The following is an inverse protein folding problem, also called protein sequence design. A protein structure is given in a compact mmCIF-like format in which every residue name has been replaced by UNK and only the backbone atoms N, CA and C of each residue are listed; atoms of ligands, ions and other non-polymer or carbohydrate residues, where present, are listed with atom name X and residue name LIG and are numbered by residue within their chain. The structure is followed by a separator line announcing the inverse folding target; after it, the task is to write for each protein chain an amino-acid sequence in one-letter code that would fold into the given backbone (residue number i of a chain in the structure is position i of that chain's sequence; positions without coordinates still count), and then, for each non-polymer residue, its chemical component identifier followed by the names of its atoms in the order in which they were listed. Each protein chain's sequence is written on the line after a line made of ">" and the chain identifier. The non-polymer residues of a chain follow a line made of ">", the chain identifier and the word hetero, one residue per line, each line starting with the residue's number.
data_IF_111032711900
#
_entry.id   IF_111032711900
#
_cell.length_a   1.000
_cell.length_b   1.000
_cell.length_c   1.000
_cell.angle_alpha   90.00
_cell.angle_beta   90.00
_cell.angle_gamma   90.00
#
_symmetry.space_group_name_H-M   'P 1'
#
loop_
_entity.id
_entity.type
_entity.pdbx_description
1 polymer ?
#
# COMPACT_ATOMS: atom_id res chain seq x y z
N UNK A 1 -20.80 -17.11 47.68
CA UNK A 1 -19.75 -15.92 47.15
C UNK A 1 -18.76 -15.93 46.20
N UNK A 2 -19.41 -16.28 44.74
CA UNK A 2 -18.22 -16.53 44.50
C UNK A 2 -17.47 -14.96 43.52
N UNK A 3 -15.66 -15.34 44.08
CA UNK A 3 -14.98 -14.21 43.79
C UNK A 3 -15.05 -14.50 41.54
N UNK A 4 -15.49 -13.16 41.30
CA UNK A 4 -15.25 -12.82 40.20
C UNK A 4 -13.62 -13.11 40.04
N UNK A 5 -12.64 -13.77 39.81
CA UNK A 5 -11.12 -13.59 39.27
C UNK A 5 -11.35 -12.67 37.91
N UNK A 6 -11.54 -11.51 38.28
CA UNK A 6 -10.74 -10.59 36.93
C UNK A 6 -9.72 -10.85 36.27
N UNK A 7 -9.61 -11.60 35.02
CA UNK A 7 -8.64 -11.97 34.33
C UNK A 7 -7.64 -10.61 34.11
N UNK A 8 -6.51 -10.55 34.20
CA UNK A 8 -5.94 -9.14 34.46
C UNK A 8 -4.84 -8.92 32.65
N UNK A 9 -6.01 -9.29 31.40
CA UNK A 9 -5.57 -8.76 30.42
C UNK A 9 -6.18 -7.09 30.65
N UNK A 10 -5.07 -5.75 30.88
CA UNK A 10 -5.48 -4.61 30.87
C UNK A 10 -6.57 -4.33 29.69
N UNK A 11 -6.83 -3.57 29.74
CA UNK A 11 -8.03 -3.15 28.77
C UNK A 11 -7.48 -2.51 27.22
N UNK A 12 -6.33 -2.20 27.42
CA UNK A 12 -4.98 -1.82 26.54
C UNK A 12 -5.37 -3.03 25.73
N UNK A 13 -5.21 -4.53 26.36
CA UNK A 13 -4.82 -5.32 25.23
C UNK A 13 -6.13 -5.69 24.14
N UNK A 14 -7.41 -5.60 24.50
CA UNK A 14 -8.60 -5.51 24.30
C UNK A 14 -8.86 -4.32 22.93
N UNK A 15 -8.26 -3.24 23.39
CA UNK A 15 -8.00 -2.35 22.55
C UNK A 15 -7.12 -2.63 21.14
N UNK A 16 -5.84 -2.90 21.58
CA UNK A 16 -4.87 -3.56 20.55
C UNK A 16 -5.25 -4.75 19.60
N UNK A 17 -6.18 -5.51 20.36
CA UNK A 17 -6.76 -6.57 19.13
C UNK A 17 -7.99 -5.71 18.04
N UNK A 18 -8.70 -4.17 18.23
CA UNK A 18 -9.55 -4.24 17.31
C UNK A 18 -8.85 -2.77 16.65
N UNK A 19 -7.90 -2.44 17.08
CA UNK A 19 -6.63 -1.57 16.22
C UNK A 19 -5.88 -2.52 15.18
N UNK A 20 -5.76 -3.65 15.59
CA UNK A 20 -4.81 -4.68 14.37
C UNK A 20 -5.67 -5.18 13.51
N UNK A 21 -5.22 -5.11 12.08
CA UNK A 21 -5.85 -5.36 11.38
C UNK A 21 -4.33 -6.08 10.33
N UNK A 22 -5.10 -7.20 9.34
CA UNK A 22 -4.43 -7.89 8.52
C UNK A 22 -4.79 -8.17 7.24
N UNK A 23 -4.19 -7.50 5.71
CA UNK A 23 -4.01 -8.06 5.23
C UNK A 23 -3.62 -9.39 4.51
N UNK A 24 -4.00 -10.44 3.55
CA UNK A 24 -3.60 -11.52 3.04
C UNK A 24 -3.96 -11.56 1.40
N UNK A 25 -2.90 -11.41 0.75
CA UNK A 25 -2.94 -11.28 -0.95
C UNK A 25 -2.14 -12.30 -1.69
N UNK A 26 -3.00 -13.15 -2.35
CA UNK A 26 -1.91 -13.98 -3.16
C UNK A 26 -2.40 -14.86 -4.45
N UNK A 27 -2.10 -15.57 -4.82
CA UNK A 27 -2.71 -16.41 -5.75
C UNK A 27 -3.50 -17.93 -5.29
N UNK A 28 -4.69 -17.99 -5.27
CA UNK A 28 -5.11 -18.99 -5.32
C UNK A 28 -5.23 -20.40 -6.11
N UNK A 29 -4.09 -21.26 -5.74
CA UNK A 29 -4.11 -22.58 -6.81
C UNK A 29 -5.28 -23.40 -7.03
N UNK A 30 -6.41 -23.50 -6.16
CA UNK A 30 -7.50 -24.29 -6.26
C UNK A 30 -8.72 -23.11 -6.98
N UNK A 31 -8.89 -21.98 -6.99
CA UNK A 31 -9.38 -20.94 -7.67
C UNK A 31 -8.59 -20.75 -9.37
N UNK A 32 -7.36 -21.03 -9.14
CA UNK A 32 -6.54 -20.38 -10.31
C UNK A 32 -7.05 -18.98 -10.20
N UNK A 33 -6.87 -17.71 -9.88
CA UNK A 33 -7.07 -16.35 -9.45
C UNK A 33 -6.42 -16.28 -8.36
N UNK A 34 -6.16 -14.29 -8.01
CA UNK A 34 -5.63 -13.89 -7.08
C UNK A 34 -6.99 -13.46 -6.15
N UNK A 35 -6.20 -13.89 -4.87
CA UNK A 35 -7.81 -13.36 -4.18
C UNK A 35 -6.71 -12.38 -2.70
N UNK A 36 -7.73 -11.82 -2.37
CA UNK A 36 -7.27 -10.27 -1.25
C UNK A 36 -8.21 -10.71 0.05
N UNK A 37 -8.08 -10.92 1.29
CA UNK A 37 -8.70 -11.23 2.52
C UNK A 37 -7.87 -9.95 3.77
N UNK A 38 -9.13 -9.47 3.95
CA UNK A 38 -8.91 -8.59 5.39
C UNK A 38 -9.04 -9.54 6.61
N UNK A 39 -8.37 -9.80 7.64
CA UNK A 39 -8.57 -10.11 8.45
C UNK A 39 -8.55 -9.60 9.77
N UNK A 40 -9.56 -8.83 10.47
CA UNK A 40 -9.87 -8.05 11.65
C UNK A 40 -10.33 -8.51 12.78
N UNK A 41 -10.63 -8.13 14.11
CA UNK A 41 -10.67 -8.50 15.01
C UNK A 41 -12.46 -8.27 15.11
N UNK A 42 -13.31 -8.81 15.28
CA UNK A 42 -14.84 -8.78 15.68
C UNK A 42 -15.22 -8.65 17.25
N UNK A 43 -15.54 -7.51 17.93
CA UNK A 43 -15.98 -7.43 19.31
C UNK A 43 -17.04 -7.97 19.60
N UNK A 44 -17.95 -8.37 19.15
CA UNK A 44 -19.27 -9.30 19.13
C UNK A 44 -18.96 -10.84 19.15
N UNK A 45 -18.20 -11.45 18.65
CA UNK A 45 -17.78 -12.50 18.80
C UNK A 45 -16.49 -13.18 19.12
N UNK A 46 -15.73 -12.06 19.64
CA UNK A 46 -14.80 -12.09 20.35
C UNK A 46 -13.11 -12.81 19.85
N UNK A 47 -13.05 -12.39 18.33
CA UNK A 47 -12.14 -13.54 17.42
C UNK A 47 -12.08 -12.79 16.35
N UNK A 48 -10.61 -12.87 15.72
CA UNK A 48 -10.69 -12.47 13.95
C UNK A 48 -11.78 -13.16 13.33
N UNK A 49 -12.22 -12.19 12.29
CA UNK A 49 -13.05 -12.74 11.34
C UNK A 49 -12.49 -12.51 9.97
N UNK A 50 -12.58 -13.31 8.72
CA UNK A 50 -12.20 -12.66 7.65
C UNK A 50 -13.27 -12.26 6.65
N UNK A 51 -13.11 -10.89 6.02
CA UNK A 51 -14.09 -10.34 5.20
C UNK A 51 -13.00 -10.49 3.28
N UNK A 52 -14.25 -10.74 2.60
CA UNK A 52 -13.29 -10.46 1.32
C UNK A 52 -13.12 -9.20 1.17
N UNK A 53 -12.13 -8.61 -0.17
CA UNK A 53 -11.70 -7.05 -0.44
C UNK A 53 -13.07 -7.37 -1.93
N UNK A 54 -13.70 -5.76 -1.33
CA UNK A 54 -14.84 -5.40 -2.21
C UNK A 54 -14.78 -4.16 -2.04
N UNK A 55 -14.67 -3.13 -3.23
CA UNK A 55 -15.39 -1.61 -2.76
C UNK A 55 -15.86 -1.32 -3.80
N UNK A 56 -16.29 -2.13 -4.96
CA UNK A 56 -16.61 -1.87 -6.26
C UNK A 56 -18.47 -1.39 -5.99
N UNK A 57 -19.15 -2.24 -4.80
CA UNK A 57 -20.52 -2.13 -4.51
C UNK A 57 -20.63 -0.34 -4.09
N UNK A 58 -19.79 -0.20 -3.09
CA UNK A 58 -19.57 1.53 -2.67
C UNK A 58 -19.56 2.05 -4.23
N UNK A 59 -18.88 1.72 -4.80
CA UNK A 59 -18.82 2.74 -6.30
C UNK A 59 -20.06 2.40 -7.21
N UNK A 60 -21.09 1.37 -6.47
CA UNK A 60 -22.22 0.97 -7.73
C UNK A 60 -21.64 0.02 -9.20
N UNK A 61 -20.74 -0.15 -8.73
CA UNK A 61 -20.10 -1.24 -10.00
C UNK A 61 -20.21 -2.82 -10.05
N UNK A 62 -21.19 -3.61 -10.79
CA UNK A 62 -21.28 -5.09 -10.34
C UNK A 62 -19.77 -5.89 -10.08
N UNK A 63 -19.53 -6.29 -9.23
CA UNK A 63 -18.42 -6.90 -8.56
C UNK A 63 -17.79 -8.22 -9.71
N UNK A 64 -18.57 -8.78 -10.30
CA UNK A 64 -18.51 -9.64 -11.51
C UNK A 64 -16.92 -9.00 -12.33
N UNK A 65 -15.96 -10.01 -12.02
CA UNK A 65 -14.63 -9.35 -12.82
C UNK A 65 -13.84 -8.45 -12.22
N UNK A 66 -13.96 -7.52 -11.50
CA UNK A 66 -14.07 -6.30 -11.33
C UNK A 66 -12.62 -6.78 -10.10
N UNK A 67 -11.12 -5.53 -10.03
CA UNK A 67 -10.01 -6.08 -9.55
C UNK A 67 -10.15 -5.88 -8.07
N UNK A 68 -9.61 -7.24 -6.74
CA UNK A 68 -9.82 -6.69 -5.66
C UNK A 68 -9.15 -5.69 -5.32
N UNK A 69 -9.08 -4.80 -4.62
CA UNK A 69 -9.00 -4.03 -3.48
C UNK A 69 -9.27 -4.12 -1.97
N UNK A 70 -8.25 -3.85 -1.31
CA UNK A 70 -8.47 -3.49 -0.16
C UNK A 70 -7.61 -3.14 0.77
N UNK A 71 -7.58 -2.45 1.83
CA UNK A 71 -6.70 -1.37 2.64
C UNK A 71 -7.18 -1.53 3.74
N UNK A 72 -5.91 -1.23 4.91
CA UNK A 72 -5.77 -1.25 6.37
C UNK A 72 -4.77 0.20 6.93
N UNK A 73 -5.18 0.50 8.10
CA UNK A 73 -4.59 1.74 8.23
C UNK A 73 -5.48 2.53 8.41
N UNK A 74 -5.02 4.30 9.21
CA UNK A 74 -5.21 5.25 9.56
C UNK A 74 -6.64 6.02 8.75
N UNK A 75 -5.73 6.54 7.05
CA UNK A 75 -6.27 7.16 6.35
C UNK A 75 -7.24 6.62 5.43
N UNK A 76 -7.58 4.84 5.63
CA UNK A 76 -8.55 4.73 4.53
C UNK A 76 -9.35 4.85 4.14
N UNK A 77 -9.99 5.96 4.40
CA UNK A 77 -11.52 6.42 4.18
C UNK A 77 -11.02 7.54 2.90
N UNK A 78 -9.95 8.45 3.64
CA UNK A 78 -9.35 9.57 2.31
C UNK A 78 -8.83 8.61 0.99
N UNK A 79 -8.47 7.76 1.13
CA UNK A 79 -7.76 7.08 0.59
C UNK A 79 -8.61 6.11 -1.02
N UNK A 80 -9.82 5.50 0.15
CA UNK A 80 -10.83 4.95 -0.71
C UNK A 80 -11.56 6.19 -1.91
N UNK A 81 -11.80 7.67 -1.02
CA UNK A 81 -12.17 8.37 -1.54
C UNK A 81 -11.43 9.02 -3.25
N UNK A 82 -10.06 9.10 -2.39
CA UNK A 82 -8.99 9.67 -4.08
C UNK A 82 -8.62 8.89 -4.44
N UNK A 83 -9.74 7.26 -4.34
CA UNK A 83 -9.24 6.52 -5.54
C UNK A 83 -10.65 6.53 -6.75
N UNK A 84 -11.91 6.49 -5.66
CA UNK A 84 -12.78 7.04 -6.58
C UNK A 84 -12.73 8.20 -7.77
N UNK A 85 -12.14 9.37 -7.23
CA UNK A 85 -11.70 10.71 -7.90
C UNK A 85 -11.18 10.19 -8.61
N UNK A 86 -9.93 9.65 -9.05
CA UNK A 86 -8.76 9.19 -9.79
C UNK A 86 -9.19 8.56 -11.35
N UNK A 87 -10.72 7.38 -10.68
CA UNK A 87 -10.81 6.91 -11.06
C UNK A 87 -12.33 6.77 -11.49
N UNK A 88 -12.86 8.32 -11.32
CA UNK A 88 -14.24 8.51 -11.90
C UNK A 88 -15.00 8.02 -13.39
N UNK A 89 -14.10 8.27 -14.20
CA UNK A 89 -13.89 8.05 -15.54
C UNK A 89 -14.14 6.64 -16.14
N UNK A 90 -13.23 5.77 -15.26
CA UNK A 90 -13.13 4.06 -15.50
C UNK A 90 -14.67 3.46 -15.00
N UNK A 91 -14.84 4.38 -13.66
CA UNK A 91 -16.31 3.61 -12.97
C UNK A 91 -17.55 4.11 -13.26
N UNK A 92 -17.58 5.26 -13.99
CA UNK A 92 -18.62 5.61 -14.92
C UNK A 92 -18.62 4.99 -16.27
N UNK A 93 -17.80 4.71 -16.84
CA UNK A 93 -17.80 3.83 -17.90
C UNK A 93 -18.51 2.31 -18.04
N UNK A 94 -17.38 1.75 -16.53
CA UNK A 94 -18.16 0.30 -15.61
C UNK A 94 -19.53 0.09 -15.48
N UNK A 95 -20.16 1.47 -14.97
CA UNK A 95 -21.54 1.43 -14.76
C UNK A 95 -22.56 1.40 -16.40
N UNK A 96 -22.14 1.99 -16.90
CA UNK A 96 -22.46 2.34 -18.23
C UNK A 96 -22.95 0.91 -19.12
N UNK A 97 -21.96 0.84 -18.97
CA UNK A 97 -21.31 -0.75 -20.34
C UNK A 97 -21.76 -1.75 -19.25
N UNK A 98 -21.62 -1.88 -17.86
CA UNK A 98 -22.12 -2.82 -16.97
C UNK A 98 -21.11 -4.05 -17.49
N UNK A 99 -19.35 -3.14 -17.49
CA UNK A 99 -18.10 -4.02 -17.45
C UNK A 99 -17.01 -3.75 -16.58
N UNK A 100 -16.26 -4.55 -15.85
CA UNK A 100 -15.67 -4.61 -14.71
C UNK A 100 -14.55 -3.02 -14.98
N UNK A 101 -14.45 -2.63 -13.59
CA UNK A 101 -13.14 -1.75 -13.31
C UNK A 101 -11.87 -2.53 -13.38
N UNK A 102 -10.92 -2.14 -14.39
CA UNK A 102 -9.32 -2.39 -14.59
C UNK A 102 -8.80 -1.85 -13.84
N UNK A 103 -7.93 -2.00 -12.86
CA UNK A 103 -6.75 -1.28 -12.36
C UNK A 103 -5.00 -1.79 -12.64
N UNK A 104 -4.67 -0.61 -12.96
CA UNK A 104 -3.03 -0.95 -12.95
C UNK A 104 -2.53 -0.50 -11.81
N UNK A 105 -1.81 0.18 -12.07
CA UNK A 105 -0.81 1.59 -10.56
C UNK A 105 -1.68 2.87 -10.03
N UNK A 106 -3.02 2.96 -10.49
CA UNK A 106 -3.67 4.04 -9.32
C UNK A 106 -3.53 3.68 -8.25
N UNK A 107 -4.06 2.37 -7.50
CA UNK A 107 -3.97 2.84 -5.96
C UNK A 107 -2.52 3.07 -5.34
N UNK A 108 -1.43 2.68 -6.29
CA UNK A 108 -0.08 3.11 -5.70
C UNK A 108 0.09 4.70 -6.49
N UNK A 109 -0.66 5.16 -7.02
CA UNK A 109 -0.32 6.57 -7.53
C UNK A 109 -0.89 7.76 -6.36
N UNK A 110 -2.17 7.03 -5.98
CA UNK A 110 -3.23 7.88 -5.14
C UNK A 110 -2.11 7.42 -3.86
N UNK A 111 -1.49 6.49 -3.30
CA UNK A 111 -0.84 5.99 -2.12
C UNK A 111 0.28 7.07 -2.21
N UNK A 112 0.86 7.19 -3.14
CA UNK A 112 2.30 8.37 -3.17
C UNK A 112 1.79 9.67 -3.24
N UNK A 113 0.73 10.51 -4.22
CA UNK A 113 0.52 11.54 -3.56
C UNK A 113 0.58 11.65 -2.17
N UNK A 114 -0.26 10.55 -1.32
CA UNK A 114 -0.79 10.75 -0.19
C UNK A 114 0.74 10.71 0.78
N UNK A 115 1.66 9.93 0.60
CA UNK A 115 3.07 10.34 1.18
C UNK A 115 3.75 11.18 1.16
N UNK A 116 3.22 12.20 -0.33
CA UNK A 116 4.01 13.59 -0.72
C UNK A 116 3.06 14.41 -0.34
N UNK A 117 2.17 14.32 0.42
CA UNK A 117 1.41 15.82 1.15
C UNK A 117 1.45 15.70 2.48
N UNK A 118 2.46 16.84 3.09
CA UNK A 118 2.34 17.06 4.25
C UNK A 118 0.91 17.16 5.29
N UNK A 119 0.27 17.26 4.70
CA UNK A 119 -1.69 16.75 5.49
C UNK A 119 -1.44 15.50 6.12
N UNK A 120 -1.13 14.52 5.10
CA UNK A 120 -0.93 13.37 5.70
C UNK A 120 0.61 12.64 6.52
N UNK A 121 1.69 13.19 6.27
CA UNK A 121 3.06 12.72 6.82
C UNK A 121 3.53 14.12 8.01
N UNK A 122 2.93 14.87 8.33
CA UNK A 122 3.22 16.29 9.26
C UNK A 122 2.89 15.83 10.41
N UNK A 123 3.73 15.44 11.35
CA UNK A 123 3.25 14.74 12.69
C UNK A 123 2.85 15.93 13.40
N UNK A 124 2.78 17.56 12.91
CA UNK A 124 2.56 18.84 13.59
C UNK A 124 0.98 18.52 13.32
N UNK A 125 0.87 18.71 11.84
CA UNK A 125 -0.60 19.15 11.76
C UNK A 125 -1.85 18.32 12.16
N UNK A 126 -3.04 18.58 11.91
CA UNK A 126 -4.23 18.25 12.26
C UNK A 126 -4.28 16.78 12.26
N UNK A 127 -3.55 15.78 11.61
CA UNK A 127 -3.88 14.84 11.43
C UNK A 127 -2.88 13.48 11.67
N UNK A 128 -2.00 14.29 12.34
CA UNK A 128 -0.73 13.87 13.20
C UNK A 128 -0.02 13.33 12.60
N UNK A 129 0.44 12.92 11.15
CA UNK A 129 1.38 12.18 10.28
C UNK A 129 1.44 10.84 10.39
N UNK A 130 0.07 10.10 10.29
CA UNK A 130 0.73 8.50 10.73
C UNK A 130 0.70 7.65 9.81
N UNK A 131 1.03 8.15 8.82
CA UNK A 131 1.99 7.45 7.52
C UNK A 131 2.75 8.62 7.15
N UNK A 132 4.00 7.57 6.27
CA UNK A 132 5.17 8.64 6.06
C UNK A 132 6.26 7.41 5.40
N UNK A 133 7.69 7.97 5.08
CA UNK A 133 8.62 7.18 4.01
C UNK A 133 8.36 7.18 2.25
N UNK A 134 8.92 6.70 1.70
CA UNK A 134 8.71 5.91 0.19
C UNK A 134 7.92 4.77 0.53
N UNK A 135 6.82 4.61 -0.46
CA UNK A 135 6.02 3.56 -0.80
C UNK A 135 7.00 2.18 -1.26
N UNK A 136 6.26 1.16 -0.35
CA UNK A 136 6.99 0.06 -0.58
C UNK A 136 6.20 -1.40 -1.44
N UNK A 137 6.55 -1.42 -2.75
CA UNK A 137 6.24 -2.33 -3.74
C UNK A 137 6.85 -3.67 -3.70
N UNK A 138 5.82 -5.04 -3.54
CA UNK A 138 5.76 -6.18 -4.33
C UNK A 138 5.01 -6.61 -4.76
N UNK A 139 5.20 -7.13 -6.21
CA UNK A 139 4.08 -7.61 -6.76
C UNK A 139 3.84 -9.09 -6.78
N UNK A 140 2.47 -9.53 -6.44
CA UNK A 140 2.67 -11.38 -6.76
C UNK A 140 2.16 -12.09 -8.01
N UNK A 141 2.72 -12.87 -8.37
CA UNK A 141 2.37 -13.53 -9.22
C UNK A 141 1.70 -14.95 -9.38
N UNK A 142 1.48 -15.62 -10.42
CA UNK A 142 0.72 -17.12 -10.37
C UNK A 142 1.90 -17.64 -9.87
N UNK A 143 1.19 -18.61 -9.00
CA UNK A 143 2.26 -19.74 -8.31
C UNK A 143 3.23 -19.04 -7.20
N UNK A 144 2.74 -18.10 -6.17
CA UNK A 144 3.18 -17.20 -5.44
C UNK A 144 4.85 -16.74 -5.92
N UNK A 145 5.21 -16.65 -6.98
CA UNK A 145 6.81 -15.80 -7.13
C UNK A 145 5.77 -14.31 -6.80
N UNK A 146 7.07 -14.09 -5.93
CA UNK A 146 6.99 -12.33 -5.79
C UNK A 146 8.75 -11.51 -6.79
N UNK A 147 8.06 -10.53 -6.52
CA UNK A 147 8.79 -9.46 -6.85
C UNK A 147 8.93 -7.90 -6.51
N UNK A 148 9.77 -7.99 -5.35
CA UNK A 148 9.93 -6.38 -4.93
C UNK A 148 10.63 -5.37 -6.02
N UNK A 149 9.91 -4.16 -5.30
CA UNK A 149 10.78 -3.28 -6.79
C UNK A 149 11.54 -1.86 -5.90
N UNK A 150 12.64 -1.62 -6.21
CA UNK A 150 12.90 0.05 -6.08
C UNK A 150 12.21 1.15 -6.44
N UNK A 151 11.99 1.82 -5.38
CA UNK A 151 10.96 2.79 -5.41
C UNK A 151 11.51 4.06 -5.48
N UNK A 152 11.55 4.95 -6.75
CA UNK A 152 11.69 6.18 -7.01
C UNK A 152 11.22 7.34 -6.01
N UNK A 153 11.66 7.78 -5.57
CA UNK A 153 11.03 8.22 -4.09
C UNK A 153 11.58 10.22 -4.26
N UNK A 154 11.26 10.82 -3.97
CA UNK A 154 11.42 12.34 -3.07
C UNK A 154 11.93 12.28 -1.99
N UNK A 155 13.01 12.70 -1.47
CA UNK A 155 13.22 12.75 0.16
C UNK A 155 14.40 14.14 -0.04
N UNK A 156 13.29 15.34 0.74
CA UNK A 156 13.69 16.64 0.73
C UNK A 156 14.13 17.10 -0.65
N UNK A 157 13.50 17.03 -2.06
CA UNK A 157 14.18 17.54 -3.21
C UNK A 157 14.93 16.69 -3.40
N UNK A 158 15.23 15.57 -3.35
CA UNK A 158 16.61 14.96 -4.04
C UNK A 158 15.71 13.67 -4.10
N UNK A 159 16.04 13.18 -5.45
CA UNK A 159 15.01 11.69 -5.98
C UNK A 159 15.94 10.60 -5.75
N UNK A 160 16.12 9.33 -4.88
CA UNK A 160 16.56 8.22 -4.10
C UNK A 160 15.73 7.44 -4.56
N UNK A 161 16.56 5.82 -4.66
CA UNK A 161 15.80 4.84 -4.61
C UNK A 161 15.44 3.97 -3.19
N UNK A 162 14.33 3.57 -2.94
CA UNK A 162 13.97 3.32 -1.87
C UNK A 162 13.69 1.62 -1.73
N UNK A 163 14.28 0.23 -1.45
CA UNK A 163 13.69 -0.69 -1.47
C UNK A 163 13.82 -1.23 0.23
N UNK A 164 12.37 -1.99 0.14
CA UNK A 164 12.00 -3.02 1.50
C UNK A 164 12.07 -1.52 2.42
N UNK A 165 11.60 -0.23 2.39
CA UNK A 165 11.70 0.88 4.01
C UNK A 165 13.05 1.33 4.00
N UNK A 166 14.27 1.28 2.66
CA UNK A 166 15.52 1.44 3.53
C UNK A 166 15.91 2.10 2.00
N UNK A 167 16.28 3.75 2.27
CA UNK A 167 17.39 4.53 1.04
C UNK A 167 18.21 3.79 0.79
N UNK A 168 18.38 3.27 -0.78
CA UNK A 168 19.68 2.71 -1.12
C UNK A 168 20.26 3.27 -1.38
N UNK A 169 21.97 3.15 -1.40
CA UNK A 169 23.15 4.19 -1.19
C UNK A 169 23.28 4.33 -2.85
N UNK A 170 23.98 5.35 -3.35
CA UNK A 170 24.21 6.00 -4.55
C UNK A 170 25.12 5.32 -5.30
N UNK A 171 25.99 4.70 -5.06
CA UNK A 171 27.41 3.07 -4.70
C UNK A 171 26.80 2.13 -4.58
N UNK A 172 25.40 1.59 -4.23
CA UNK A 172 24.61 0.28 -3.71
C UNK A 172 24.02 -0.27 -5.26
N UNK A 173 24.45 -1.29 -5.97
CA UNK A 173 24.12 -2.16 -7.36
C UNK A 173 22.66 -2.26 -6.61
N UNK A 174 21.34 -2.49 -7.24
CA UNK A 174 20.39 -3.72 -6.70
C UNK A 174 19.48 -4.06 -8.51
N UNK A 175 19.58 -5.34 -8.02
CA UNK A 175 19.11 -6.49 -8.99
C UNK A 175 17.58 -6.43 -9.39
N UNK A 176 16.95 -5.97 -8.87
CA UNK A 176 15.26 -5.77 -8.79
C UNK A 176 15.25 -4.30 -9.95
N UNK A 177 13.82 -4.13 -10.01
CA UNK A 177 13.98 -3.49 -11.31
C UNK A 177 13.31 -1.74 -10.59
N UNK A 178 13.48 -0.60 -10.94
CA UNK A 178 12.94 0.62 -10.68
C UNK A 178 11.61 1.07 -10.77
N UNK A 179 10.64 1.60 -10.13
CA UNK A 179 9.50 1.79 -10.12
C UNK A 179 8.88 3.38 -10.09
N UNK A 180 8.83 4.12 -10.72
CA UNK A 180 8.02 5.55 -10.63
C UNK A 180 6.96 5.33 -10.00
N UNK A 181 6.58 5.29 -8.48
CA UNK A 181 5.30 4.81 -7.92
C UNK A 181 4.33 6.16 -8.72
N UNK A 182 4.69 7.46 -9.32
CA UNK A 182 3.89 8.90 -9.30
C UNK A 182 2.66 8.31 -10.76
N UNK A 183 3.65 7.15 -11.14
CA UNK A 183 2.93 7.09 -12.46
C UNK A 183 3.37 5.46 -13.46
N UNK A 184 3.43 4.73 -12.87
CA UNK A 184 4.21 3.52 -12.18
C UNK A 184 4.65 2.56 -13.68
N UNK A 185 5.63 3.61 -14.07
CA UNK A 185 6.86 3.47 -15.06
C UNK A 185 7.92 2.65 -14.31
N UNK A 186 8.13 1.71 -15.11
CA UNK A 186 9.31 0.60 -15.04
C UNK A 186 10.42 0.70 -15.34
N UNK A 187 11.65 0.83 -14.40
CA UNK A 187 13.19 1.15 -15.09
C UNK A 187 14.28 -0.24 -15.03
N UNK A 188 14.66 -1.02 -15.81
CA UNK A 188 15.79 -1.74 -15.81
C UNK A 188 16.33 -1.83 -14.46
N UNK A 189 16.75 -2.94 -13.43
CA UNK A 189 17.91 -2.82 -12.85
C UNK A 189 19.19 -2.14 -12.87
N UNK A 190 19.12 -1.06 -12.01
CA UNK A 190 20.80 -0.18 -12.09
C UNK A 190 21.65 -1.19 -11.82
N UNK A 191 22.59 -1.76 -13.05
CA UNK A 191 23.60 -2.75 -12.74
C UNK A 191 25.05 -1.63 -13.15
N UNK A 192 26.43 -2.57 -12.90
CA UNK A 192 27.45 -1.67 -12.94
C UNK A 192 27.55 -0.96 -14.03
N UNK A 193 26.95 -1.47 -15.50
CA UNK A 193 27.30 -0.65 -16.65
C UNK A 193 26.20 0.84 -16.72
N UNK A 194 25.71 1.13 -15.67
CA UNK A 194 24.51 1.71 -15.63
C UNK A 194 24.19 3.00 -14.83
N UNK A 195 26.02 2.48 -14.06
CA UNK A 195 26.48 3.74 -12.82
C UNK A 195 26.63 5.36 -13.73
N UNK A 196 26.90 5.52 -14.76
CA UNK A 196 27.17 6.81 -15.66
C UNK A 196 25.66 7.26 -16.11
N UNK A 197 24.52 6.94 -15.76
CA UNK A 197 23.35 7.45 -16.28
C UNK A 197 22.54 7.91 -15.28
N UNK A 198 22.96 7.35 -13.96
CA UNK A 198 22.70 7.68 -12.60
C UNK A 198 23.74 8.82 -12.03
N UNK A 199 22.99 10.29 -12.30
CA UNK A 199 23.60 11.15 -11.43
C UNK A 199 24.24 10.76 -10.25
N UNK A 200 25.85 11.00 -10.63
CA UNK A 200 26.81 10.68 -9.71
C UNK A 200 26.72 11.88 -8.45
N UNK A 201 26.19 11.59 -7.13
CA UNK A 201 26.34 12.49 -6.29
C UNK A 201 27.54 12.56 -4.72
N UNK A 202 27.84 13.34 -5.04
CA UNK A 202 28.84 13.12 -3.99
C UNK A 202 28.38 13.57 -2.80
N UNK A 203 28.52 13.03 -1.50
CA UNK A 203 28.33 13.18 -0.51
C UNK A 203 29.15 14.59 0.10
N UNK A 204 28.39 15.40 -0.01
CA UNK A 204 28.74 17.18 0.50
C UNK A 204 28.05 16.78 2.22
N UNK A 205 29.01 16.56 3.04
CA UNK A 205 29.46 16.56 4.66
C UNK A 205 27.92 16.99 5.32
N UNK A 206 27.69 16.44 6.08
CA UNK A 206 26.60 16.75 7.33
C UNK A 206 27.64 17.31 8.03
N UNK A 207 28.02 19.01 8.01
CA UNK A 207 28.53 19.75 9.31
C UNK A 207 27.24 20.22 10.34
N UNK A 208 27.96 19.50 11.73
CA UNK A 208 26.88 19.69 12.75
C UNK A 208 26.18 21.08 13.25
#
# INVERSE_FOLDING_TARGET
>A
MSEHTKTPYPEVFEDELTITSFLFGGWSWRASKFMIWRIFYDRSLKKYVSAKAGIWKSFGVKEADAAELAFIGDYTGELFKRIGDKLEDKITRARTENTAVLLDYEPLVVLAEMLSDPEFTDRRKERRGAIGGGPQVTKVYPFLRTMSYAVEWDVGGKFVYVLKGRVISDFELFTVPGLNPFDGSVRKPVKEADKDAVPVIGYSHYEE
#
